data_IF_755510149439
#
_entry.id   IF_755510149439
#
_cell.length_a   1.000
_cell.length_b   1.000
_cell.length_c   1.000
_cell.angle_alpha   90.00
_cell.angle_beta   90.00
_cell.angle_gamma   90.00
#
_symmetry.space_group_name_H-M   'P 1'
#
loop_
_entity.id
_entity.type
_entity.pdbx_description
1 polymer ?
#
# COMPACT_ATOMS: atom_id res chain seq x y z
N UNK A 1 -10.77 -6.31 5.16
CA UNK A 1 -10.00 -5.09 3.91
C UNK A 1 -8.57 -4.67 4.65
N UNK A 2 -7.66 -4.94 3.49
CA UNK A 2 -6.49 -3.88 3.61
C UNK A 2 -6.73 -2.95 2.05
N UNK A 3 -6.71 -1.65 2.67
CA UNK A 3 -6.44 -0.64 1.82
C UNK A 3 -5.57 -0.35 2.01
N UNK A 4 -4.90 0.30 0.47
CA UNK A 4 -3.39 0.85 0.69
C UNK A 4 -3.16 2.19 -0.67
N UNK A 5 -3.02 3.45 -0.18
CA UNK A 5 -2.91 4.14 -0.67
C UNK A 5 -1.55 4.76 -0.98
N UNK A 6 -1.20 4.01 -2.45
CA UNK A 6 0.36 4.10 -3.01
C UNK A 6 1.40 5.61 -2.98
N UNK A 7 2.49 4.73 -2.24
CA UNK A 7 3.57 6.19 -2.85
C UNK A 7 4.99 5.57 -2.63
N UNK A 8 5.96 6.13 -3.09
CA UNK A 8 7.38 5.77 -3.21
C UNK A 8 8.21 5.85 -1.80
N UNK A 9 7.80 6.96 -0.91
CA UNK A 9 7.94 7.80 -0.09
C UNK A 9 7.17 7.14 0.86
N UNK A 10 6.28 7.01 0.93
CA UNK A 10 5.24 7.07 1.89
C UNK A 10 3.92 6.62 1.61
N UNK A 11 3.72 5.17 1.84
CA UNK A 11 2.75 4.00 1.33
C UNK A 11 2.12 4.04 2.51
N UNK A 12 0.06 4.58 2.15
CA UNK A 12 -0.52 4.39 3.53
C UNK A 12 -1.32 3.33 3.07
N UNK A 13 -1.94 2.79 4.66
CA UNK A 13 -2.41 1.47 4.76
C UNK A 13 -4.10 1.69 6.04
N UNK A 14 -4.95 1.30 5.79
CA UNK A 14 -5.51 0.95 6.47
C UNK A 14 -6.59 -0.43 6.59
N UNK A 15 -6.45 -1.47 7.70
CA UNK A 15 -7.19 -2.60 7.59
C UNK A 15 -8.24 -2.42 8.58
N UNK A 16 -9.67 -2.34 7.68
CA UNK A 16 -10.68 -2.78 8.30
C UNK A 16 -11.99 -4.33 8.46
N UNK A 17 -12.62 -4.64 9.46
CA UNK A 17 -13.21 -5.75 9.98
C UNK A 17 -14.43 -5.76 9.85
N UNK A 18 -14.86 -6.16 9.01
CA UNK A 18 -16.84 -6.25 9.32
C UNK A 18 -16.65 -7.93 9.36
N UNK A 19 -18.02 -7.84 10.38
CA UNK A 19 -18.34 -9.31 11.23
C UNK A 19 -20.33 -9.30 10.89
N UNK A 20 -20.23 -10.00 10.32
CA UNK A 20 -21.91 -9.79 9.56
C UNK A 20 -22.55 -8.62 9.32
N UNK A 21 -23.33 -8.10 10.29
CA UNK A 21 -24.34 -6.85 10.74
C UNK A 21 -23.67 -5.94 11.22
N UNK A 22 -22.76 -6.26 11.82
CA UNK A 22 -21.64 -5.31 12.50
C UNK A 22 -21.27 -4.55 12.19
N UNK A 23 -21.26 -2.85 12.58
CA UNK A 23 -20.36 -2.03 12.18
C UNK A 23 -19.27 -2.60 11.54
N UNK A 24 -18.62 -1.32 10.58
CA UNK A 24 -17.17 -1.37 10.35
C UNK A 24 -15.88 -1.16 11.42
N UNK A 25 -15.43 -1.72 11.55
CA UNK A 25 -13.94 -1.70 12.69
C UNK A 25 -12.75 -1.48 11.97
N UNK A 26 -12.48 0.03 12.42
CA UNK A 26 -11.04 0.21 12.37
C UNK A 26 -10.03 -0.67 12.97
N UNK A 27 -9.14 -1.92 12.45
CA UNK A 27 -8.48 -2.75 12.76
C UNK A 27 -6.98 -2.27 13.16
N UNK A 28 -6.49 -1.70 12.16
CA UNK A 28 -5.18 -1.07 12.31
C UNK A 28 -5.02 0.06 11.40
N UNK A 29 -4.44 1.31 11.11
CA UNK A 29 -3.73 2.01 10.04
C UNK A 29 -2.56 3.05 10.36
N UNK A 30 -1.48 3.18 9.30
CA UNK A 30 -0.32 3.40 9.75
C UNK A 30 0.33 3.99 7.87
N UNK A 31 1.52 4.04 7.78
CA UNK A 31 2.70 4.25 6.66
C UNK A 31 3.76 3.33 7.24
N UNK A 32 3.94 2.47 5.61
CA UNK A 32 5.38 2.08 5.31
C UNK A 32 6.15 3.47 4.63
N UNK A 33 6.60 3.82 5.68
CA UNK A 33 8.02 4.37 4.79
C UNK A 33 9.27 4.08 4.38
N UNK A 34 9.55 4.92 3.08
CA UNK A 34 11.34 3.95 2.39
C UNK A 34 12.09 5.09 2.97
N UNK A 35 13.41 4.73 3.34
CA UNK A 35 14.40 5.35 3.43
C UNK A 35 14.51 6.78 2.34
N UNK A 36 14.89 8.06 2.39
CA UNK A 36 15.26 9.09 1.52
C UNK A 36 16.32 8.94 0.39
N UNK A 37 17.28 8.04 1.44
CA UNK A 37 18.70 7.77 0.71
C UNK A 37 18.51 6.59 -0.35
N UNK A 38 17.87 5.95 -0.31
CA UNK A 38 17.64 4.85 -0.89
C UNK A 38 17.38 4.70 -2.28
N UNK A 39 17.94 3.71 -3.35
CA UNK A 39 17.49 4.19 -4.69
C UNK A 39 15.84 3.12 -4.89
N UNK A 40 15.06 3.64 -6.06
CA UNK A 40 13.82 2.99 -6.10
C UNK A 40 13.71 1.62 -6.20
N UNK A 41 14.80 0.79 -6.92
CA UNK A 41 14.24 -0.49 -6.24
C UNK A 41 14.63 -1.37 -4.67
N UNK A 42 15.53 -0.27 -3.90
CA UNK A 42 15.45 -0.56 -2.41
C UNK A 42 13.77 -0.38 -1.99
N UNK A 43 13.61 1.24 -2.40
CA UNK A 43 12.36 1.63 -1.81
C UNK A 43 11.13 0.66 -2.16
N UNK A 44 11.16 0.13 -3.08
CA UNK A 44 9.69 -0.66 -4.10
C UNK A 44 10.21 -2.16 -2.91
N UNK A 45 10.66 -2.59 -2.53
CA UNK A 45 11.61 -3.97 -1.77
C UNK A 45 10.99 -3.69 -0.18
N UNK A 46 10.92 -2.41 0.08
CA UNK A 46 10.60 -1.98 1.67
C UNK A 46 9.15 -1.60 1.38
N UNK A 47 8.95 -1.29 0.57
CA UNK A 47 7.42 -1.28 0.23
C UNK A 47 6.41 -2.76 0.11
N UNK A 48 6.93 -3.76 -0.89
CA UNK A 48 6.48 -4.72 -0.82
C UNK A 48 6.31 -6.20 0.14
N UNK A 49 7.58 -5.67 1.43
CA UNK A 49 7.56 -6.79 2.42
C UNK A 49 7.10 -5.98 3.40
N UNK A 50 6.47 -5.03 3.32
CA UNK A 50 6.20 -4.27 4.30
C UNK A 50 4.25 -4.51 4.19
N UNK A 51 3.92 -4.58 3.13
CA UNK A 51 2.53 -5.04 2.72
C UNK A 51 2.68 -6.44 2.97
N UNK A 52 3.61 -7.41 2.10
CA UNK A 52 3.59 -9.03 2.78
C UNK A 52 3.47 -9.06 4.56
N UNK A 53 4.34 -8.37 4.82
CA UNK A 53 4.00 -8.24 6.79
C UNK A 53 2.58 -8.02 6.91
N UNK A 54 2.07 -6.84 6.74
CA UNK A 54 0.64 -6.84 6.98
C UNK A 54 -0.71 -7.54 6.45
N UNK A 55 -0.43 -8.51 5.09
CA UNK A 55 -1.05 -10.15 4.78
C UNK A 55 -0.74 -10.76 6.09
N UNK A 56 0.25 -11.03 5.91
CA UNK A 56 0.51 -12.06 7.20
C UNK A 56 0.26 -12.14 8.17
N UNK A 57 0.38 -10.87 8.75
CA UNK A 57 -0.50 -10.41 10.66
C UNK A 57 -1.89 -10.89 10.57
N UNK A 58 -2.76 -9.94 9.26
CA UNK A 58 -3.47 -9.82 9.05
C UNK A 58 -4.81 -10.59 8.64
N UNK A 59 -4.01 -11.17 7.48
CA UNK A 59 -4.73 -12.77 6.69
C UNK A 59 -5.97 -11.98 6.02
N UNK A 60 -6.17 -10.10 5.45
CA UNK A 60 -7.09 -9.43 4.66
C UNK A 60 -7.56 -10.60 3.73
N UNK A 61 -8.76 -10.62 3.61
CA UNK A 61 -9.46 -11.83 2.52
C UNK A 61 -9.52 -10.71 1.30
N UNK A 62 -9.63 -9.11 1.31
CA UNK A 62 -9.59 -8.18 -0.10
C UNK A 62 -8.67 -7.52 0.05
N UNK A 63 -8.07 -7.02 -0.90
CA UNK A 63 -7.14 -5.83 -1.12
C UNK A 63 -7.44 -4.83 -1.93
N UNK A 64 -7.56 -3.51 -1.48
CA UNK A 64 -7.78 -2.53 -2.59
C UNK A 64 -6.74 -1.43 -2.39
N UNK A 65 -6.83 -1.30 -3.61
CA UNK A 65 -5.62 0.21 -4.01
C UNK A 65 -6.19 1.00 -4.53
N UNK A 66 -5.37 2.20 -4.31
CA UNK A 66 -5.98 3.62 -5.09
C UNK A 66 -5.66 3.69 -6.60
N UNK A 67 -6.09 3.98 -7.62
CA UNK A 67 -5.81 3.88 -8.72
C UNK A 67 -4.81 5.12 -9.06
N UNK A 68 -3.94 5.32 -10.10
CA UNK A 68 -3.32 6.41 -10.48
C UNK A 68 -4.48 7.43 -11.37
N UNK A 69 -4.18 8.63 -10.47
CA UNK A 69 -5.33 9.87 -11.19
C UNK A 69 -4.38 10.58 -11.65
N UNK A 70 -4.93 10.89 -13.17
CA UNK A 70 -4.25 12.18 -13.62
C UNK A 70 -2.92 12.76 -13.34
N UNK A 71 -1.64 12.02 -13.18
CA UNK A 71 -0.42 12.98 -12.77
C UNK A 71 0.03 13.98 -14.47
N UNK A 72 0.25 15.56 -13.90
CA UNK A 72 0.59 16.03 -14.59
C UNK A 72 1.75 15.42 -15.44
N UNK A 73 2.70 14.93 -14.68
CA UNK A 73 3.91 14.55 -14.83
C UNK A 73 3.90 12.88 -15.47
N UNK A 74 4.46 12.41 -16.46
CA UNK A 74 4.64 11.22 -16.91
C UNK A 74 5.77 10.42 -16.17
N UNK A 75 6.83 10.90 -15.62
CA UNK A 75 8.33 10.31 -15.03
C UNK A 75 7.28 9.79 -13.62
N UNK A 76 6.59 10.45 -12.78
CA UNK A 76 6.05 10.34 -11.33
C UNK A 76 5.05 9.18 -11.63
N UNK A 77 4.16 9.15 -12.94
CA UNK A 77 3.30 8.52 -12.65
C UNK A 77 3.89 6.83 -13.15
N UNK A 78 4.84 6.88 -13.90
CA UNK A 78 5.89 5.67 -14.11
C UNK A 78 6.51 5.33 -12.66
N UNK A 79 6.74 6.11 -11.70
CA UNK A 79 7.37 5.59 -10.70
C UNK A 79 6.21 4.76 -9.97
N UNK A 80 5.04 5.49 -9.60
CA UNK A 80 3.88 5.21 -8.96
C UNK A 80 3.42 3.80 -9.47
N UNK A 81 3.17 3.84 -10.71
CA UNK A 81 3.38 2.48 -11.54
C UNK A 81 4.26 1.21 -11.05
N UNK A 82 5.20 1.86 -10.78
CA UNK A 82 6.34 0.55 -10.19
C UNK A 82 5.66 -0.09 -8.28
N UNK A 83 5.60 1.42 -7.61
CA UNK A 83 5.21 0.98 -6.40
C UNK A 83 3.25 0.07 -6.40
N UNK A 84 2.44 0.75 -7.35
CA UNK A 84 1.63 -0.29 -7.38
C UNK A 84 1.90 -2.03 -7.47
N UNK A 85 2.79 -1.89 -8.72
CA UNK A 85 3.14 -3.47 -9.49
C UNK A 85 3.85 -4.02 -8.34
N UNK A 86 4.76 -3.47 -7.38
CA UNK A 86 5.15 -4.53 -6.23
C UNK A 86 4.03 -4.44 -4.99
N UNK A 87 3.07 -3.57 -4.71
CA UNK A 87 1.76 -4.06 -4.16
C UNK A 87 1.28 -4.82 -4.30
N UNK A 88 1.06 -5.45 -5.64
CA UNK A 88 0.20 -6.84 -6.84
C UNK A 88 1.16 -7.49 -6.66
N UNK A 89 2.28 -8.24 -6.77
CA UNK A 89 3.03 -9.27 -6.61
C UNK A 89 2.85 -9.86 -5.19
#
# INVERSE_FOLDING_TARGET
VLGIDPGTAITGYGIVRKEGRNPLTLVECGVIRTRPRDDLAQRLAEIHDGVLELIRRHQPTVLSIEDIFYARNVRTTVVLGHARGVILL
#
